data_IF_628882505249
#
_entry.id   IF_628882505249
#
_cell.length_a   1.000
_cell.length_b   1.000
_cell.length_c   1.000
_cell.angle_alpha   90.00
_cell.angle_beta   90.00
_cell.angle_gamma   90.00
#
_symmetry.space_group_name_H-M   'P 1'
#
loop_
_entity.id
_entity.type
_entity.pdbx_description
1 polymer ?
#
# COMPACT_ATOMS: atom_id res chain seq x y z
N UNK A 1 -14.86 1.43 5.02
CA UNK A 1 -14.01 1.55 3.63
C UNK A 1 -13.01 0.63 3.99
N UNK A 2 -12.21 -0.24 2.77
CA UNK A 2 -12.09 -1.37 2.57
C UNK A 2 -10.18 -0.85 2.77
N UNK A 3 -9.90 0.06 2.34
CA UNK A 3 -8.56 0.67 2.28
C UNK A 3 -8.20 1.25 4.16
N UNK A 4 -9.57 1.49 4.75
CA UNK A 4 -9.19 1.64 6.01
C UNK A 4 -8.86 0.11 6.89
N UNK A 5 -9.48 -1.01 6.40
CA UNK A 5 -8.80 -2.48 6.54
C UNK A 5 -7.72 -2.68 6.63
N UNK A 6 -7.43 -2.78 5.44
CA UNK A 6 -5.82 -2.61 5.20
C UNK A 6 -5.14 -1.85 6.22
N UNK A 7 -5.25 -0.82 5.88
CA UNK A 7 -3.89 0.81 7.25
C UNK A 7 -3.97 -0.55 8.43
N UNK A 8 -5.35 -0.26 8.99
CA UNK A 8 -5.82 -1.03 9.81
C UNK A 8 -4.67 -2.21 10.84
N UNK A 9 -4.94 -3.04 9.92
CA UNK A 9 -4.16 -4.89 9.59
C UNK A 9 -2.71 -4.21 9.99
N UNK A 10 -2.27 -3.05 8.60
CA UNK A 10 -0.45 -3.04 9.40
C UNK A 10 -0.31 -2.34 10.09
N UNK A 11 -1.09 -1.46 10.89
CA UNK A 11 -0.96 -0.47 11.82
C UNK A 11 -0.78 -1.48 13.45
N UNK A 12 -2.02 -2.29 13.33
CA UNK A 12 -1.91 -3.30 14.46
C UNK A 12 -0.41 -4.15 14.54
N UNK A 13 -0.65 -4.58 13.49
CA UNK A 13 0.43 -5.79 13.39
C UNK A 13 2.41 -4.82 13.77
N UNK A 14 2.33 -3.59 12.96
CA UNK A 14 4.00 -2.56 13.53
C UNK A 14 3.25 -2.24 15.01
N UNK A 15 2.20 -2.59 15.59
CA UNK A 15 2.32 -2.03 17.18
C UNK A 15 2.57 -3.09 18.16
N UNK A 16 2.72 -4.55 17.42
CA UNK A 16 3.08 -5.74 18.31
C UNK A 16 4.56 -5.62 18.44
N UNK A 17 5.07 -6.02 19.45
CA UNK A 17 6.50 -6.08 20.20
C UNK A 17 7.24 -6.77 18.82
N UNK A 18 8.63 -6.25 18.61
CA UNK A 18 9.95 -7.11 17.66
C UNK A 18 8.81 -7.49 16.37
N UNK A 19 7.64 -6.59 16.06
CA UNK A 19 7.13 -6.83 14.53
C UNK A 19 8.65 -6.01 13.84
N UNK A 20 9.62 -4.82 13.92
CA UNK A 20 10.85 -4.69 13.00
C UNK A 20 11.06 -5.76 12.82
N UNK A 21 11.57 -6.57 13.38
CA UNK A 21 12.41 -8.18 13.09
C UNK A 21 11.40 -9.34 12.18
N UNK A 22 10.38 -9.15 11.73
CA UNK A 22 9.90 -10.00 11.09
C UNK A 22 9.93 -10.31 9.79
N UNK A 23 9.36 -10.97 9.36
CA UNK A 23 9.49 -11.54 7.62
C UNK A 23 8.84 -10.58 7.07
N UNK A 24 7.20 -9.87 7.40
CA UNK A 24 6.87 -9.27 6.83
C UNK A 24 7.40 -7.62 7.05
N UNK A 25 7.91 -7.30 7.93
CA UNK A 25 8.73 -6.05 7.61
C UNK A 25 10.17 -5.76 7.55
N UNK A 26 10.72 -6.90 7.32
CA UNK A 26 12.25 -7.01 6.67
C UNK A 26 11.92 -7.51 5.11
N UNK A 27 10.42 -8.34 4.93
CA UNK A 27 10.37 -8.48 3.71
C UNK A 27 9.80 -7.48 2.57
N UNK A 28 9.29 -6.53 3.19
CA UNK A 28 9.01 -5.41 2.42
C UNK A 28 9.53 -3.95 2.64
N UNK A 29 9.95 -3.98 3.60
CA UNK A 29 10.45 -2.39 4.65
C UNK A 29 11.94 -2.59 4.09
N UNK A 30 12.42 -3.54 4.13
CA UNK A 30 14.27 -3.84 4.21
C UNK A 30 14.44 -4.06 5.95
N UNK A 31 15.84 -4.88 5.99
CA UNK A 31 16.58 -4.96 7.74
C UNK A 31 17.11 -3.46 7.91
N UNK A 32 17.43 -3.03 6.94
CA UNK A 32 18.36 -1.26 7.44
C UNK A 32 17.11 -0.63 8.02
N UNK A 33 15.97 -0.81 7.57
CA UNK A 33 14.71 0.18 7.88
C UNK A 33 14.11 -0.54 9.50
N UNK A 34 14.63 -1.11 10.20
CA UNK A 34 14.02 -1.86 11.47
C UNK A 34 14.06 -1.05 12.28
N UNK A 35 14.71 0.20 12.46
CA UNK A 35 14.78 1.53 13.61
C UNK A 35 13.26 2.60 13.04
N UNK A 36 12.95 2.36 11.75
CA UNK A 36 12.00 3.26 11.29
C UNK A 36 10.06 2.49 11.77
N UNK A 37 10.27 1.32 12.04
CA UNK A 37 9.34 0.75 12.20
C UNK A 37 8.23 1.72 13.10
N UNK A 38 8.48 2.01 14.33
CA UNK A 38 7.12 3.31 14.72
C UNK A 38 6.89 4.43 13.48
N UNK A 39 7.93 5.07 12.58
CA UNK A 39 7.75 6.50 12.34
C UNK A 39 6.68 5.45 11.19
N UNK A 40 6.96 4.54 10.44
CA UNK A 40 6.09 3.96 9.49
C UNK A 40 4.51 3.98 10.05
N UNK A 41 4.39 3.11 10.97
CA UNK A 41 3.08 2.87 11.84
C UNK A 41 2.68 4.07 11.98
N UNK A 42 3.21 5.56 12.65
CA UNK A 42 2.52 6.36 12.83
C UNK A 42 1.88 7.69 12.23
N UNK A 43 3.35 7.77 11.25
CA UNK A 43 3.16 8.98 10.52
C UNK A 43 2.76 8.31 8.62
N UNK A 44 2.76 6.92 8.86
CA UNK A 44 1.95 6.60 7.12
C UNK A 44 0.25 5.99 7.64
N UNK A 45 0.93 5.10 8.48
CA UNK A 45 -0.59 3.77 8.63
C UNK A 45 -1.50 4.26 9.84
N UNK A 46 -1.28 4.82 10.67
CA UNK A 46 -2.35 5.74 11.69
C UNK A 46 -3.33 6.93 10.98
N UNK A 47 -2.19 7.76 10.14
CA UNK A 47 -2.78 8.94 9.76
C UNK A 47 -4.25 8.55 8.69
N UNK A 48 -3.61 7.06 7.44
CA UNK A 48 -4.86 6.66 7.02
C UNK A 48 -5.88 5.80 7.18
N UNK A 49 -5.65 5.65 8.64
CA UNK A 49 -6.29 4.69 9.42
C UNK A 49 -7.62 5.74 10.00
N UNK A 50 -7.04 6.69 9.95
CA UNK A 50 -7.81 7.49 10.80
C UNK A 50 -8.74 8.88 10.03
N UNK A 51 -8.37 8.79 8.37
CA UNK A 51 -9.06 9.16 7.37
C UNK A 51 -10.93 9.11 7.39
N UNK A 52 -11.52 8.34 8.55
CA UNK A 52 -12.50 7.95 8.81
C UNK A 52 -13.41 7.28 8.59
N UNK A 53 -14.43 6.72 9.09
CA UNK A 53 -14.92 5.61 9.11
C UNK A 53 -16.58 5.82 8.08
N UNK A 54 -16.31 7.96 8.25
CA UNK A 54 -17.33 8.35 7.69
C UNK A 54 -17.04 9.33 6.42
N UNK A 55 -17.63 8.81 4.95
CA UNK A 55 -17.84 9.52 3.98
C UNK A 55 -18.70 10.87 3.98
N UNK A 56 -18.32 11.77 3.28
CA UNK A 56 -19.43 13.11 2.81
C UNK A 56 -19.46 12.97 1.64
N UNK A 57 -20.56 12.65 1.21
CA UNK A 57 -20.96 13.23 -0.36
C UNK A 57 -21.25 14.23 -0.64
N UNK A 58 -20.49 14.79 -2.00
CA UNK A 58 -21.21 16.25 -2.42
C UNK A 58 -21.26 16.53 -3.28
N UNK A 59 -21.28 17.39 -4.00
CA UNK A 59 -21.37 17.94 -5.27
C UNK A 59 -20.60 19.40 -5.61
N UNK A 60 -19.18 18.73 -6.24
CA UNK A 60 -18.37 20.04 -6.05
C UNK A 60 -17.17 19.88 -7.09
N UNK A 61 -16.43 20.57 -7.95
CA UNK A 61 -15.16 20.65 -8.38
C UNK A 61 -14.24 19.61 -7.57
N UNK A 62 -13.63 18.51 -8.19
CA UNK A 62 -12.54 18.16 -7.71
C UNK A 62 -11.05 19.17 -6.72
N UNK A 63 -11.58 20.16 -5.44
CA UNK A 63 -10.47 20.75 -4.78
C UNK A 63 -10.72 20.20 -3.70
N UNK A 64 -9.52 20.83 -3.55
CA UNK A 64 -8.98 20.06 -1.81
C UNK A 64 -10.38 21.47 -0.53
N UNK A 65 -10.66 20.58 0.30
CA UNK A 65 -11.57 21.23 1.18
C UNK A 65 -10.50 20.97 2.11
N UNK A 66 -10.61 22.05 3.42
CA UNK A 66 -9.89 21.93 4.47
C UNK A 66 -9.74 20.36 5.22
N UNK A 67 -8.71 20.01 5.90
CA UNK A 67 -8.79 18.82 6.55
C UNK A 67 -9.74 17.60 5.84
N UNK A 68 -9.75 17.84 4.28
CA UNK A 68 -10.49 16.44 3.87
C UNK A 68 -9.70 15.93 2.72
N UNK A 69 -9.62 14.52 2.92
CA UNK A 69 -9.13 14.14 1.51
C UNK A 69 -10.24 13.80 0.36
N UNK A 70 -10.13 14.66 -0.96
CA UNK A 70 -11.23 14.82 -2.13
C UNK A 70 -10.94 13.40 -3.20
N UNK A 71 -11.93 12.73 -2.81
CA UNK A 71 -11.84 11.31 -4.23
C UNK A 71 -12.90 11.81 -4.50
N UNK A 72 -12.81 12.01 -6.40
CA UNK A 72 -13.60 12.42 -7.35
C UNK A 72 -13.43 11.35 -8.14
N UNK A 73 -14.45 11.37 -9.51
CA UNK A 73 -14.02 10.98 -10.91
C UNK A 73 -13.40 12.14 -11.95
N UNK A 74 -12.46 11.19 -13.11
CA UNK A 74 -12.23 12.10 -13.78
C UNK A 74 -12.24 11.66 -14.99
N UNK A 75 -12.59 12.25 -16.02
CA UNK A 75 -12.23 11.95 -17.42
C UNK A 75 -11.26 12.23 -18.36
N UNK A 76 -10.72 11.89 -18.99
CA UNK A 76 -9.98 12.09 -20.38
C UNK A 76 -10.09 13.60 -20.86
N UNK A 77 -10.83 13.67 -20.46
CA UNK A 77 -10.93 15.32 -21.18
C UNK A 77 -10.51 16.29 -19.77
N UNK A 78 -10.55 16.24 -18.72
CA UNK A 78 -10.08 16.89 -17.57
C UNK A 78 -9.25 16.64 -16.57
N UNK A 79 -8.59 15.29 -16.66
CA UNK A 79 -7.36 14.64 -16.11
C UNK A 79 -6.75 14.31 -17.15
N UNK A 80 -5.28 14.77 -17.57
CA UNK A 80 -4.54 14.58 -18.87
C UNK A 80 -3.97 13.34 -18.19
N UNK A 81 -3.70 13.05 -17.04
CA UNK A 81 -2.99 11.75 -16.15
C UNK A 81 -3.85 10.58 -16.68
N UNK A 82 -5.03 10.86 -17.09
CA UNK A 82 -6.30 9.69 -17.04
C UNK A 82 -6.21 9.49 -18.60
N UNK A 83 -5.30 10.01 -19.19
CA UNK A 83 -5.33 9.34 -20.85
C UNK A 83 -4.19 8.04 -21.09
N UNK A 84 -3.41 8.41 -19.44
CA UNK A 84 -2.33 7.29 -20.53
C UNK A 84 -2.94 6.09 -20.09
N UNK A 85 -2.87 4.91 -20.59
CA UNK A 85 -3.27 3.54 -20.85
C UNK A 85 -3.34 2.75 -19.60
N UNK A 86 -4.30 2.45 -18.86
CA UNK A 86 -4.12 1.87 -17.74
C UNK A 86 -3.96 2.48 -16.79
N UNK A 87 -4.41 3.50 -16.50
CA UNK A 87 -3.75 4.92 -14.92
C UNK A 87 -5.83 4.55 -14.70
N UNK A 88 -5.79 3.58 -13.19
CA UNK A 88 -6.79 3.72 -12.38
C UNK A 88 -7.27 4.80 -11.67
N UNK A 89 -6.18 4.95 -10.97
CA UNK A 89 -6.46 6.33 -9.70
C UNK A 89 -4.90 7.54 -10.24
N UNK A 90 -5.05 8.40 -10.09
CA UNK A 90 -3.70 9.70 -9.42
C UNK A 90 -4.22 10.26 -8.18
N UNK A 91 -3.16 10.58 -8.00
CA UNK A 91 -2.96 11.17 -6.44
C UNK A 91 -2.35 12.67 -6.93
N UNK A 92 -3.19 13.59 -6.63
CA UNK A 92 -2.18 14.93 -6.86
C UNK A 92 -2.22 15.54 -5.28
N UNK A 93 -0.51 15.10 -5.12
CA UNK A 93 -0.05 14.81 -3.46
C UNK A 93 -0.11 16.33 -2.88
N UNK A 94 -0.56 17.37 -3.75
CA UNK A 94 -0.46 18.67 -2.89
C UNK A 94 -1.33 19.38 -2.54
N UNK A 95 -2.56 18.53 -3.31
CA UNK A 95 -4.31 19.02 -3.44
C UNK A 95 -4.81 18.07 -2.33
N UNK A 96 -4.02 17.21 -2.12
CA UNK A 96 -5.04 16.07 -1.15
C UNK A 96 -6.14 15.98 -1.90
N UNK A 97 -6.18 15.22 -3.24
CA UNK A 97 -7.02 14.66 -4.28
C UNK A 97 -6.80 13.79 -4.63
N UNK A 98 -7.82 12.94 -4.67
CA UNK A 98 -7.38 11.42 -6.04
C UNK A 98 -8.25 11.31 -6.81
N UNK A 99 -8.15 11.05 -7.78
CA UNK A 99 -9.03 10.94 -9.14
C UNK A 99 -9.01 9.96 -9.52
N UNK A 100 -10.04 9.19 -10.10
CA UNK A 100 -10.58 7.84 -10.54
C UNK A 100 -11.07 8.24 -12.45
N UNK A 101 -9.62 7.29 -12.55
CA UNK A 101 -10.05 7.48 -13.52
C UNK A 101 -10.72 6.70 -14.79
N UNK A 102 -11.31 7.09 -16.02
CA UNK A 102 -12.46 5.77 -16.60
C UNK A 102 -11.78 4.70 -16.59
N UNK A 103 -10.44 4.01 -16.99
CA UNK A 103 -10.46 3.09 -16.87
C UNK A 103 -10.64 2.20 -16.05
N UNK A 104 -10.46 2.92 -14.70
CA UNK A 104 -10.97 2.08 -13.30
C UNK A 104 -12.57 1.43 -13.63
N UNK A 105 -13.61 1.88 -13.95
CA UNK A 105 -15.07 1.42 -14.55
C UNK A 105 -14.96 0.25 -15.39
N UNK A 106 -14.06 0.30 -16.59
CA UNK A 106 -13.95 -0.47 -17.49
C UNK A 106 -12.78 -1.46 -17.83
N UNK A 107 -12.81 -2.31 -18.59
CA UNK A 107 -11.44 -3.24 -18.86
C UNK A 107 -10.69 -3.48 -17.67
N UNK A 108 -11.51 -4.64 -16.76
CA UNK A 108 -11.20 -5.48 -15.42
C UNK A 108 -10.05 -4.28 -14.69
N UNK A 109 -10.36 -2.98 -14.55
CA UNK A 109 -10.43 -2.02 -13.18
C UNK A 109 -10.02 -2.49 -11.85
N UNK A 110 -9.45 -1.98 -10.99
CA UNK A 110 -9.88 -2.71 -9.12
C UNK A 110 -11.77 -2.52 -9.01
N UNK A 111 -12.20 -3.42 -8.96
CA UNK A 111 -13.52 -3.73 -8.41
C UNK A 111 -13.84 -3.31 -7.25
N UNK A 112 -14.70 -2.50 -7.48
CA UNK A 112 -15.57 -1.89 -6.01
C UNK A 112 -16.46 -2.61 -5.71
N UNK A 113 -15.87 -3.67 -4.71
CA UNK A 113 -17.04 -5.00 -4.49
C UNK A 113 -16.42 -5.67 -3.05
N UNK A 114 -17.65 -6.43 -2.02
CA UNK A 114 -16.54 -7.16 -1.25
C UNK A 114 -16.30 -8.22 -2.08
N UNK A 115 -16.98 -8.48 -2.61
CA UNK A 115 -16.49 -10.74 -3.36
C UNK A 115 -15.32 -9.92 -4.40
N UNK A 116 -15.10 -8.95 -4.95
CA UNK A 116 -13.55 -8.57 -5.39
C UNK A 116 -11.99 -8.50 -4.29
N UNK A 117 -12.59 -7.74 -3.14
CA UNK A 117 -11.64 -7.54 -2.22
C UNK A 117 -11.55 -8.51 -1.70
N UNK A 118 -12.50 -9.98 -1.12
CA UNK A 118 -12.06 -10.89 -0.85
C UNK A 118 -11.23 -11.90 -1.96
N UNK A 119 -11.61 -11.78 -3.24
CA UNK A 119 -11.02 -12.63 -4.33
C UNK A 119 -9.77 -12.35 -4.46
N UNK A 120 -9.86 -10.83 -4.34
CA UNK A 120 -7.88 -10.32 -4.53
C UNK A 120 -7.06 -10.77 -3.47
N UNK A 121 -8.09 -10.72 -1.94
CA UNK A 121 -7.28 -11.43 -0.68
C UNK A 121 -6.94 -13.12 -0.59
N UNK A 122 -8.04 -13.67 -1.31
CA UNK A 122 -7.82 -15.36 -1.52
C UNK A 122 -6.72 -15.55 -2.33
N UNK A 123 -7.05 -14.80 -3.61
CA UNK A 123 -5.89 -15.18 -4.91
C UNK A 123 -4.46 -14.67 -4.41
N UNK A 124 -4.53 -13.57 -3.86
CA UNK A 124 -2.70 -13.26 -3.00
C UNK A 124 -2.48 -14.77 -2.21
N UNK A 125 -3.65 -15.34 -1.08
CA UNK A 125 -2.57 -16.03 -0.13
C UNK A 125 -2.92 -17.65 -0.47
N UNK A 126 -3.29 -17.54 -2.03
CA UNK A 126 -3.42 -18.91 -2.37
C UNK A 126 -2.61 -19.05 -4.01
N UNK A 127 -2.13 -18.02 -4.36
CA UNK A 127 -1.61 -17.91 -5.17
C UNK A 127 -0.37 -16.76 -5.81
N UNK A 128 -0.31 -16.23 -5.06
CA UNK A 128 0.47 -14.94 -5.40
C UNK A 128 0.29 -13.99 -6.08
N UNK A 129 -0.90 -14.06 -6.51
CA UNK A 129 -0.85 -13.22 -7.54
C UNK A 129 -2.01 -12.07 -7.33
N UNK A 130 -1.43 -10.74 -7.52
CA UNK A 130 -2.21 -9.38 -7.59
C UNK A 130 -3.61 -9.36 -7.61
N UNK A 131 -4.87 -9.25 -7.44
CA UNK A 131 -5.47 -9.02 -8.35
C UNK A 131 -6.27 -7.55 -7.88
N UNK A 132 -6.23 -6.75 -9.29
CA UNK A 132 -6.88 -5.46 -8.44
C UNK A 132 -8.33 -5.31 -7.83
N UNK A 133 -7.72 -4.45 -6.57
CA UNK A 133 -8.87 -4.11 -5.63
C UNK A 133 -9.00 -3.03 -5.28
N UNK A 134 -10.07 -1.84 -4.54
CA UNK A 134 -10.46 -0.86 -4.48
C UNK A 134 -9.49 -0.67 -3.57
N UNK A 135 -9.65 -1.14 -2.41
CA UNK A 135 -9.52 -0.57 -1.20
C UNK A 135 -7.59 -0.71 -1.04
N UNK A 136 -7.12 -1.77 -2.53
CA UNK A 136 -5.47 -2.08 -2.00
C UNK A 136 -4.59 -0.57 -2.86
N UNK A 137 -5.91 -0.31 -4.39
CA UNK A 137 -5.16 0.66 -4.49
C UNK A 137 -5.74 1.80 -4.01
N UNK A 138 -6.64 2.06 -3.74
CA UNK A 138 -6.74 3.67 -2.82
C UNK A 138 -5.75 3.79 -1.41
N UNK A 139 -5.33 2.24 -0.98
CA UNK A 139 -4.29 2.61 -0.01
C UNK A 139 -3.15 2.83 -0.84
N UNK A 140 -2.76 2.86 -1.94
CA UNK A 140 -1.57 2.71 -2.69
C UNK A 140 -1.47 4.88 -2.96
N UNK A 141 -2.30 5.24 -3.76
CA UNK A 141 -2.73 6.02 -3.71
C UNK A 141 -2.58 7.42 -2.26
N UNK A 142 -3.14 6.85 -1.48
CA UNK A 142 -3.40 7.80 -0.31
C UNK A 142 -1.71 8.19 0.38
N UNK A 143 -0.77 6.82 0.44
CA UNK A 143 0.93 7.03 0.47
C UNK A 143 1.24 8.20 -0.17
N UNK A 144 0.77 8.79 -1.30
CA UNK A 144 0.98 10.18 -2.15
C UNK A 144 0.56 11.23 -1.60
N UNK A 145 -0.27 11.06 -0.72
CA UNK A 145 -1.04 12.73 -0.33
C UNK A 145 -0.01 13.27 1.01
N UNK A 146 0.51 13.97 0.59
CA UNK A 146 0.97 15.01 1.63
C UNK A 146 0.62 15.59 2.72
N UNK A 147 -1.25 15.63 2.33
CA UNK A 147 -1.42 16.23 3.81
C UNK A 147 -2.32 15.22 4.75
N UNK A 148 -1.76 13.91 4.05
CA UNK A 148 -2.12 12.41 5.28
C UNK A 148 -0.90 11.99 5.41
N UNK A 149 0.59 11.88 5.06
CA UNK A 149 1.68 11.42 5.38
C UNK A 149 2.01 11.90 5.30
N UNK A 150 2.21 13.91 5.14
CA UNK A 150 3.51 14.39 4.90
C UNK A 150 4.51 14.71 5.98
N UNK A 151 3.98 14.12 7.38
CA UNK A 151 4.94 14.01 8.38
C UNK A 151 5.86 13.40 9.14
N UNK A 152 6.29 12.12 7.44
CA UNK A 152 6.41 11.08 7.70
C UNK A 152 8.67 11.51 7.00
N UNK A 153 9.21 11.49 8.34
CA UNK A 153 10.53 12.21 7.86
C UNK A 153 11.74 11.69 7.21
N UNK A 154 11.28 10.23 6.65
CA UNK A 154 11.84 9.85 6.08
C UNK A 154 11.98 9.67 4.37
N UNK A 155 10.86 10.32 3.84
CA UNK A 155 10.85 10.67 2.73
C UNK A 155 12.15 11.28 2.35
N UNK A 156 12.23 10.63 0.86
CA UNK A 156 13.72 11.19 -0.33
C UNK A 156 13.70 12.18 -0.97
N UNK A 157 12.72 11.47 -1.78
CA UNK A 157 12.45 12.87 -2.78
C UNK A 157 11.44 14.04 -3.05
N UNK A 158 10.40 13.56 -1.83
CA UNK A 158 9.36 14.37 -2.00
C UNK A 158 8.52 14.24 -0.25
N UNK A 159 7.46 14.97 0.22
CA UNK A 159 7.20 14.97 1.11
C UNK A 159 5.88 14.00 1.11
N UNK A 160 5.98 12.73 0.59
CA UNK A 160 5.21 11.84 0.21
C UNK A 160 5.85 10.52 -0.57
N UNK A 161 5.10 9.60 -0.25
CA UNK A 161 5.69 8.32 -1.30
C UNK A 161 5.84 8.31 -3.00
N UNK A 162 6.56 8.11 -3.72
CA UNK A 162 6.71 7.56 -4.81
C UNK A 162 6.37 6.58 -5.60
N UNK A 163 6.47 6.49 -7.00
CA UNK A 163 6.50 5.14 -8.01
C UNK A 163 7.69 4.42 -8.17
N UNK A 164 8.12 3.93 -7.52
CA UNK A 164 9.75 3.18 -7.87
C UNK A 164 9.01 1.85 -7.90
N UNK A 165 8.28 0.85 -7.65
CA UNK A 165 8.01 -0.30 -8.56
C UNK A 165 6.67 -0.47 -8.48
N UNK A 166 5.80 -1.33 -9.17
CA UNK A 166 4.58 -1.58 -9.25
C UNK A 166 4.25 -3.21 -8.71
N UNK A 167 5.03 -4.49 -9.41
CA UNK A 167 5.25 -6.08 -9.24
C UNK A 167 5.35 -6.24 -7.76
N UNK A 168 5.29 -7.21 -7.33
CA UNK A 168 5.73 -7.77 -5.89
C UNK A 168 7.26 -8.05 -5.98
N UNK A 169 7.65 -8.66 -7.35
CA UNK A 169 8.79 -8.95 -7.45
C UNK A 169 10.61 -7.88 -7.15
N UNK A 170 9.53 -7.23 -8.14
CA UNK A 170 10.38 -5.86 -8.39
C UNK A 170 10.26 -4.50 -7.24
N UNK A 171 9.21 -4.84 -6.40
CA UNK A 171 9.39 -4.31 -5.04
C UNK A 171 10.22 -4.56 -4.07
N UNK A 172 10.17 -5.90 -4.00
CA UNK A 172 10.74 -6.55 -2.81
C UNK A 172 12.44 -6.36 -3.24
N UNK A 173 13.02 -6.05 -4.71
CA UNK A 173 14.08 -6.22 -5.08
C UNK A 173 14.68 -4.70 -4.95
N UNK A 174 13.97 -3.61 -4.61
CA UNK A 174 14.45 -1.93 -4.52
C UNK A 174 15.03 -1.96 -3.14
N UNK A 175 16.26 -1.27 -3.00
CA UNK A 175 17.24 -1.20 -2.20
C UNK A 175 15.96 -0.60 -0.93
N UNK A 176 16.50 -0.81 0.30
CA UNK A 176 16.13 -0.69 1.64
C UNK A 176 15.15 0.72 1.53
N UNK A 177 15.97 1.66 0.97
CA UNK A 177 15.46 3.35 1.08
C UNK A 177 14.72 3.67 0.43
N UNK A 178 14.46 2.78 -1.04
CA UNK A 178 13.32 2.80 -1.93
C UNK A 178 12.10 2.19 -1.61
N UNK A 179 12.38 1.14 -0.83
CA UNK A 179 11.59 0.46 -0.45
C UNK A 179 10.24 0.91 0.54
N UNK A 180 10.70 1.56 1.47
CA UNK A 180 9.85 2.76 2.58
C UNK A 180 9.14 3.75 1.61
N UNK A 181 10.23 3.96 0.39
CA UNK A 181 9.98 5.32 -0.57
C UNK A 181 8.84 5.25 -1.79
N UNK A 182 8.25 3.46 -1.32
CA UNK A 182 7.40 2.84 -2.59
C UNK A 182 6.09 3.13 -2.38
N UNK A 183 5.00 3.59 -2.70
CA UNK A 183 3.74 3.34 -2.10
C UNK A 183 3.26 2.24 -2.43
N UNK A 184 3.73 1.53 -3.60
CA UNK A 184 3.00 0.14 -3.33
C UNK A 184 3.56 -0.94 -2.52
N UNK A 185 5.01 -0.81 -1.89
CA UNK A 185 5.35 -1.37 -0.74
C UNK A 185 3.95 -1.74 0.20
N UNK A 186 3.76 -0.68 0.49
CA UNK A 186 2.90 -0.23 1.63
C UNK A 186 1.53 -0.58 1.81
N UNK A 187 1.34 -0.87 0.50
CA UNK A 187 -0.37 -1.53 0.15
C UNK A 187 -0.21 -2.95 0.05
N UNK A 188 1.31 -3.12 -0.40
CA UNK A 188 1.51 -5.07 -0.50
C UNK A 188 2.06 -5.61 0.62
N UNK A 189 2.10 -4.49 1.89
CA UNK A 189 2.87 -5.25 3.17
C UNK A 189 1.48 -5.41 4.26
N UNK A 190 0.61 -4.14 4.05
CA UNK A 190 -0.62 -4.40 4.62
C UNK A 190 -1.78 -5.82 3.76
N UNK A 191 -2.03 -5.70 2.36
CA UNK A 191 -2.21 -7.23 1.94
C UNK A 191 -1.83 -8.35 2.75
N UNK A 192 -0.69 -8.42 2.89
CA UNK A 192 -0.13 -9.84 3.05
C UNK A 192 -0.08 -9.57 4.64
N UNK A 193 0.19 -8.91 5.67
CA UNK A 193 -0.15 -8.61 6.55
C UNK A 193 -1.58 -9.62 6.95
N UNK A 194 -2.50 -8.59 6.55
CA UNK A 194 -4.11 -9.16 6.41
C UNK A 194 -4.03 -10.65 6.01
N UNK A 195 -3.54 -11.23 5.03
CA UNK A 195 -4.05 -12.34 4.92
C UNK A 195 -3.56 -13.58 4.87
N UNK A 196 -2.23 -13.55 5.48
CA UNK A 196 -1.45 -14.41 6.00
C UNK A 196 -0.22 -14.70 7.48
N UNK A 197 -1.18 -13.85 8.12
CA UNK A 197 0.02 -13.73 9.65
C UNK A 197 0.62 -15.22 10.04
N UNK A 198 0.09 -16.06 9.74
CA UNK A 198 1.24 -17.20 10.60
C UNK A 198 2.14 -17.28 9.28
N UNK A 199 2.96 -16.57 8.03
CA UNK A 199 4.01 -16.65 7.99
C UNK A 199 4.22 -14.90 8.22
N UNK A 200 4.02 -14.09 8.01
CA UNK A 200 4.25 -12.49 7.98
C UNK A 200 4.70 -12.11 9.50
N UNK A 201 4.04 -12.69 10.39
CA UNK A 201 4.98 -13.10 12.57
C UNK A 201 5.87 -13.50 12.30
N UNK A 202 6.32 -14.31 11.09
CA UNK A 202 7.72 -15.15 11.86
C UNK A 202 9.06 -14.04 12.04
N UNK A 203 9.60 -14.59 13.05
CA UNK A 203 10.93 -13.62 13.44
C UNK A 203 11.90 -14.02 12.91
N UNK A 204 13.05 -13.15 12.41
CA UNK A 204 14.20 -13.27 11.81
C UNK A 204 15.08 -13.19 12.12
N UNK A 205 16.05 -14.10 12.13
CA UNK A 205 17.39 -13.63 13.31
C UNK A 205 18.25 -12.81 12.58
N UNK A 206 18.53 -11.21 13.44
CA UNK A 206 19.11 -10.24 12.64
C UNK A 206 20.49 -10.36 12.79
N UNK A 207 21.42 -11.46 13.28
CA UNK A 207 22.67 -11.56 13.11
C UNK A 207 22.91 -12.61 12.21
N UNK A 208 22.15 -13.08 11.24
CA UNK A 208 22.63 -13.57 9.93
C UNK A 208 23.18 -12.62 9.19
N UNK A 209 23.90 -13.58 7.84
CA UNK A 209 24.58 -13.08 6.65
C UNK A 209 23.64 -12.46 5.50
N UNK A 210 22.17 -12.58 5.72
CA UNK A 210 20.88 -11.67 4.59
C UNK A 210 19.57 -12.28 5.28
N UNK A 211 19.16 -11.62 6.33
CA UNK A 211 17.93 -11.10 7.10
C UNK A 211 17.06 -11.16 5.78
N UNK A 212 17.16 -10.58 4.88
CA UNK A 212 16.14 -10.33 3.56
C UNK A 212 15.88 -11.56 3.06
N UNK A 213 17.14 -12.49 2.53
CA UNK A 213 16.48 -13.86 2.05
C UNK A 213 15.97 -14.87 2.42
N UNK A 214 15.89 -14.65 4.23
CA UNK A 214 15.48 -15.65 5.00
C UNK A 214 13.76 -15.12 5.14
N UNK A 215 13.77 -13.77 5.48
CA UNK A 215 12.14 -13.09 5.76
C UNK A 215 11.49 -13.44 3.87
N UNK A 216 12.39 -13.77 3.07
CA UNK A 216 11.38 -14.19 1.87
C UNK A 216 11.32 -15.31 1.94
N UNK A 217 11.69 -15.92 2.05
CA UNK A 217 11.63 -17.24 2.35
C UNK A 217 10.54 -17.70 3.12
N UNK A 218 10.08 -16.98 4.32
CA UNK A 218 9.18 -17.21 4.75
C UNK A 218 7.48 -16.48 4.29
N UNK A 219 7.97 -15.74 3.81
CA UNK A 219 6.51 -14.54 2.61
C UNK A 219 6.38 -15.69 1.38
N UNK A 220 7.20 -16.78 0.88
CA UNK A 220 7.08 -17.59 -0.15
C UNK A 220 6.60 -18.74 -0.08
N UNK A 221 6.97 -19.59 1.40
CA UNK A 221 6.42 -20.53 2.10
C UNK A 221 4.83 -20.76 2.15
N UNK A 222 4.59 -19.51 2.77
CA UNK A 222 3.15 -19.41 2.83
C UNK A 222 1.91 -19.82 1.39
N UNK A 223 2.94 -19.77 0.83
CA UNK A 223 2.06 -20.62 -0.78
C UNK A 223 2.45 -21.84 -1.80
N UNK A 224 1.36 -21.95 -2.28
CA UNK A 224 1.69 -22.83 -3.18
C UNK A 224 1.75 -22.36 -4.94
N UNK A 225 2.72 -22.90 -5.36
CA UNK A 225 3.05 -22.63 -6.69
C UNK A 225 2.96 -21.39 -6.96
N UNK A 226 3.23 -20.33 -8.47
CA UNK A 226 3.83 -19.35 -9.38
C UNK A 226 3.03 -19.10 -10.64
N UNK A 227 2.41 -17.59 -10.53
CA UNK A 227 3.07 -16.80 -10.75
C UNK A 227 2.96 -15.37 -10.39
N UNK A 228 3.50 -14.82 -9.18
CA UNK A 228 4.36 -13.68 -9.07
C UNK A 228 5.19 -13.17 -7.47
N UNK A 229 5.98 -14.39 -7.31
CA UNK A 229 6.63 -14.29 -5.76
C UNK A 229 6.67 -12.64 -5.48
N UNK A 230 6.93 -12.63 -3.75
CA UNK A 230 7.19 -11.87 -3.48
C UNK A 230 8.98 -12.44 -2.87
#
# INVERSE_FOLDING_TARGET
MWMNRYAKSAYDFLYEDDSETTSAFIGWFGASNTDKVNFIRREVYDPIEALGSSARWYVAELEDLEETLVIGCGTVRNTDDCRARGTHLVANKLKNTITICPSYFFNNGAVASDEAEEQSMSTWRLERQLLPAAGFALLHEVTHITGVVGDFEYWTDELASTDHAYKPSECIKLPDLRRINNAQTYALFALDVRTNPAFTSKQVDMDIKDPQQFALRWLRAGVSGRPEEP
#
